data_IF_696834145534
#
_entry.id   IF_696834145534
#
_cell.length_a   1.000
_cell.length_b   1.000
_cell.length_c   1.000
_cell.angle_alpha   90.00
_cell.angle_beta   90.00
_cell.angle_gamma   90.00
#
_symmetry.space_group_name_H-M   'P 1'
#
loop_
_entity.id
_entity.type
_entity.pdbx_description
1 polymer ?
#
# COMPACT_ATOMS: atom_id res chain seq x y z
N UNK A 1 -19.61 13.78 14.04
CA UNK A 1 -17.82 14.27 13.61
C UNK A 1 -17.66 13.60 13.40
N UNK A 2 -16.74 13.17 11.87
CA UNK A 2 -16.08 11.88 11.41
C UNK A 2 -14.62 12.05 11.81
N UNK A 3 -14.13 10.76 12.25
CA UNK A 3 -12.76 10.76 12.69
C UNK A 3 -11.83 10.36 12.06
N UNK A 4 -11.96 9.66 11.03
CA UNK A 4 -10.99 9.09 9.44
C UNK A 4 -11.93 9.32 8.59
N UNK A 5 -10.78 9.29 7.29
CA UNK A 5 -10.84 9.33 6.22
C UNK A 5 -10.03 8.64 5.14
N UNK A 6 -10.96 7.83 4.02
CA UNK A 6 -9.75 7.48 3.30
C UNK A 6 -9.67 8.31 2.33
N UNK A 7 -8.77 8.18 1.50
CA UNK A 7 -8.47 9.69 0.19
C UNK A 7 -7.23 8.19 -0.79
N UNK A 8 -7.91 8.34 -1.82
CA UNK A 8 -7.27 7.64 -2.97
C UNK A 8 -6.73 8.70 -3.82
N UNK A 9 -5.48 7.91 -4.36
CA UNK A 9 -4.49 8.61 -5.24
C UNK A 9 -5.17 9.50 -6.39
N UNK A 10 -5.98 10.56 -6.45
CA UNK A 10 -6.85 11.37 -7.31
C UNK A 10 -6.13 11.10 -8.96
N UNK A 11 -4.72 10.83 -8.99
CA UNK A 11 -4.07 10.35 -10.05
C UNK A 11 -2.81 9.83 -10.20
N UNK A 12 -1.87 9.12 -11.05
CA UNK A 12 -0.49 9.04 -10.94
C UNK A 12 -0.07 10.23 -11.74
N UNK A 13 0.06 11.22 -11.50
CA UNK A 13 0.55 12.30 -12.03
C UNK A 13 1.04 13.30 -10.86
N UNK A 14 2.23 13.91 -11.29
CA UNK A 14 2.78 15.73 -10.08
C UNK A 14 1.60 15.58 -9.84
N UNK A 15 0.46 16.66 -10.41
CA UNK A 15 -0.38 17.19 -10.08
C UNK A 15 -1.57 16.22 -9.06
N UNK A 16 -2.13 15.12 -9.19
CA UNK A 16 -2.18 14.73 -8.10
C UNK A 16 -1.75 14.08 -7.13
N UNK A 17 -0.46 13.55 -6.93
CA UNK A 17 0.15 13.69 -5.84
C UNK A 17 0.12 14.80 -5.06
N UNK A 18 0.15 15.93 -5.38
CA UNK A 18 0.15 16.90 -4.79
C UNK A 18 -1.18 17.78 -4.56
N UNK A 19 -2.04 17.19 -5.32
CA UNK A 19 -3.51 17.40 -4.89
C UNK A 19 -3.84 16.62 -3.45
N UNK A 20 -3.77 15.49 -4.21
CA UNK A 20 -3.58 14.29 -2.73
C UNK A 20 -3.42 14.81 -1.25
N UNK A 21 -2.22 14.91 -1.43
CA UNK A 21 -1.15 15.77 -0.12
C UNK A 21 -1.61 16.97 0.50
N UNK A 22 -2.48 17.90 -0.72
CA UNK A 22 -2.98 18.83 0.00
C UNK A 22 -4.54 18.40 0.75
N UNK A 23 -5.35 17.52 0.03
CA UNK A 23 -6.26 16.86 1.18
C UNK A 23 -5.97 16.04 2.51
N UNK A 24 -4.65 15.13 2.28
CA UNK A 24 -4.05 15.03 3.38
C UNK A 24 -4.03 15.44 4.84
N UNK A 25 -3.00 17.18 4.33
CA UNK A 25 -2.56 17.91 5.18
C UNK A 25 -4.01 18.71 5.94
N UNK A 26 -5.55 18.59 4.84
CA UNK A 26 -5.93 19.61 5.39
C UNK A 26 -6.99 18.52 6.38
N UNK A 27 -7.33 17.33 6.13
CA UNK A 27 -7.63 16.54 7.05
C UNK A 27 -7.05 16.19 8.04
N UNK A 28 -5.48 16.47 8.12
CA UNK A 28 -4.44 15.91 9.62
C UNK A 28 -4.90 17.45 10.49
N UNK A 29 -4.77 18.54 9.65
CA UNK A 29 -5.60 19.92 10.65
C UNK A 29 -6.62 19.81 11.11
N UNK A 30 -7.56 18.58 11.03
CA UNK A 30 -8.54 18.76 11.77
C UNK A 30 -8.76 17.35 12.65
N UNK A 31 -7.85 16.72 12.87
CA UNK A 31 -7.80 15.84 13.62
C UNK A 31 -7.92 14.20 13.12
N UNK A 32 -8.21 14.59 12.03
CA UNK A 32 -8.56 13.17 11.03
C UNK A 32 -7.49 12.00 11.05
N UNK A 33 -7.70 11.42 10.89
CA UNK A 33 -6.75 10.14 10.31
C UNK A 33 -6.63 10.02 8.84
N UNK A 34 -5.81 9.36 7.71
CA UNK A 34 -6.13 9.61 6.54
C UNK A 34 -5.57 8.23 6.03
N UNK A 35 -6.48 7.26 5.22
CA UNK A 35 -6.03 5.96 4.76
C UNK A 35 -5.58 6.08 3.18
N UNK A 36 -4.00 6.30 2.41
CA UNK A 36 -3.47 6.37 1.19
C UNK A 36 -3.75 4.93 0.41
N UNK A 37 -4.39 4.89 -0.66
CA UNK A 37 -3.79 3.87 -1.35
C UNK A 37 -3.06 4.25 -2.71
N UNK A 38 -1.80 3.54 -3.19
CA UNK A 38 -1.44 4.54 -4.17
C UNK A 38 -0.56 3.10 -5.13
N UNK A 39 -0.48 4.19 -6.65
CA UNK A 39 -0.38 3.16 -7.65
C UNK A 39 0.24 3.78 -8.58
N UNK A 40 1.41 4.33 -7.98
CA UNK A 40 2.54 5.37 -8.17
C UNK A 40 3.82 4.65 -8.68
N UNK A 41 4.67 4.72 -9.66
CA UNK A 41 5.82 4.40 -9.80
C UNK A 41 7.14 5.08 -9.22
N UNK A 42 7.29 4.65 -7.90
CA UNK A 42 8.72 4.79 -7.19
C UNK A 42 8.15 5.59 -6.40
N UNK A 43 7.10 4.75 -5.08
CA UNK A 43 6.17 5.08 -3.92
C UNK A 43 7.37 5.77 -2.80
N UNK A 44 8.65 5.28 -2.70
CA UNK A 44 9.29 5.66 -1.40
C UNK A 44 10.16 7.31 -1.41
N UNK A 45 10.15 7.99 -2.13
CA UNK A 45 10.45 9.27 -2.40
C UNK A 45 8.66 10.06 -2.09
N UNK A 46 7.96 9.79 -3.11
CA UNK A 46 6.40 10.14 -2.61
C UNK A 46 6.05 9.63 -1.16
N UNK A 47 6.33 8.31 -0.55
CA UNK A 47 5.85 8.87 0.96
C UNK A 47 7.08 9.45 1.51
N UNK A 48 7.86 10.07 1.36
CA UNK A 48 8.41 10.89 2.30
C UNK A 48 8.09 12.01 2.40
N UNK A 49 7.85 12.62 1.38
CA UNK A 49 6.93 13.99 0.83
C UNK A 49 5.57 13.53 1.89
N UNK A 50 4.83 12.72 2.01
CA UNK A 50 3.63 12.29 2.75
C UNK A 50 4.08 12.39 4.30
N UNK A 51 5.24 12.06 4.72
CA UNK A 51 5.94 11.73 5.99
C UNK A 51 5.99 13.43 6.47
N UNK A 52 7.40 14.02 6.09
CA UNK A 52 7.29 15.41 5.92
C UNK A 52 6.04 16.43 6.14
N UNK A 53 5.40 16.15 5.58
CA UNK A 53 3.81 16.69 5.91
C UNK A 53 3.23 16.39 6.74
N UNK A 54 3.26 15.30 6.82
CA UNK A 54 2.75 14.49 8.32
C UNK A 54 3.26 15.00 9.80
N UNK A 55 4.28 15.45 9.56
CA UNK A 55 5.27 15.65 10.79
C UNK A 55 5.17 17.16 10.83
N UNK A 56 4.96 18.59 9.74
CA UNK A 56 4.55 19.70 9.94
C UNK A 56 2.96 19.62 10.62
N UNK A 57 2.17 19.51 9.98
CA UNK A 57 0.98 19.84 10.60
C UNK A 57 0.66 19.32 11.75
N UNK A 58 1.74 18.04 12.31
CA UNK A 58 1.78 17.58 13.73
C UNK A 58 1.86 18.89 14.50
N UNK A 59 2.69 19.38 14.50
CA UNK A 59 3.80 20.69 15.15
C UNK A 59 2.23 21.75 15.64
N UNK A 60 1.49 22.00 14.97
CA UNK A 60 0.16 23.07 15.50
C UNK A 60 -0.43 22.23 16.73
N UNK A 61 0.10 21.01 17.54
CA UNK A 61 -0.28 21.22 18.91
C UNK A 61 -1.69 20.58 19.61
N UNK A 62 -2.41 20.11 18.31
CA UNK A 62 -3.90 20.08 18.74
C UNK A 62 -4.06 18.69 19.06
N UNK A 63 -3.91 17.56 17.86
CA UNK A 63 -3.61 16.31 17.99
C UNK A 63 -2.86 15.32 16.81
N UNK A 64 -2.15 14.80 17.09
CA UNK A 64 -1.13 14.06 15.97
C UNK A 64 -2.23 13.48 15.09
N UNK A 65 -2.17 14.26 13.81
CA UNK A 65 -3.00 13.45 12.37
C UNK A 65 -1.99 12.32 12.08
N UNK A 66 -2.60 11.43 11.27
CA UNK A 66 -1.80 10.01 11.60
C UNK A 66 -2.36 9.35 9.88
N UNK A 67 -1.68 8.89 9.37
CA UNK A 67 -1.44 8.73 7.84
C UNK A 67 -1.06 6.85 7.93
N UNK A 68 -2.19 6.27 7.37
CA UNK A 68 -2.14 5.10 7.33
C UNK A 68 -1.80 4.82 5.63
N UNK A 69 -0.85 4.23 4.98
CA UNK A 69 -0.61 3.88 3.54
C UNK A 69 -0.92 2.47 3.36
N UNK A 70 -1.94 2.21 2.36
CA UNK A 70 -2.17 1.03 1.57
C UNK A 70 -1.69 0.60 0.53
N UNK A 71 -1.19 -0.56 0.21
CA UNK A 71 -0.39 -1.05 -0.74
C UNK A 71 -0.51 -2.28 -1.19
N UNK A 72 -0.58 -2.78 -2.15
CA UNK A 72 -1.02 -4.21 -2.68
C UNK A 72 -0.14 -4.87 -2.99
N UNK A 73 -0.16 -6.58 -1.96
CA UNK A 73 0.99 -7.77 -2.48
C UNK A 73 1.96 -7.12 -3.72
N UNK A 74 1.15 -6.92 -4.89
CA UNK A 74 1.16 -7.29 -6.25
C UNK A 74 2.20 -6.38 -6.94
N UNK A 75 2.72 -4.74 -5.80
CA UNK A 75 3.30 -3.77 -6.29
C UNK A 75 4.55 -3.77 -6.27
N UNK A 76 5.22 -3.23 -7.24
CA UNK A 76 6.66 -3.87 -7.65
C UNK A 76 7.99 -3.57 -6.19
N UNK A 77 7.72 -2.29 -5.64
CA UNK A 77 8.05 -1.77 -4.47
C UNK A 77 7.68 -2.05 -3.31
N UNK A 78 6.55 -3.31 -3.44
CA UNK A 78 6.11 -3.93 -2.13
C UNK A 78 7.48 -4.21 -1.03
N UNK A 79 8.80 -4.79 -1.53
CA UNK A 79 9.72 -5.43 -0.53
C UNK A 79 10.37 -3.85 0.46
N UNK A 80 10.73 -2.86 -1.28
CA UNK A 80 11.10 -1.70 -0.20
C UNK A 80 10.30 -0.90 0.85
N UNK A 81 8.85 -0.99 0.60
CA UNK A 81 7.82 -0.56 0.94
C UNK A 81 7.62 -0.98 3.04
N UNK A 82 7.73 -2.44 3.10
CA UNK A 82 8.41 -3.27 4.28
C UNK A 82 9.05 -2.93 5.26
N UNK A 83 10.08 -2.08 4.35
CA UNK A 83 11.75 -1.48 4.85
C UNK A 83 11.43 -0.13 5.37
N UNK A 84 10.34 0.60 5.06
CA UNK A 84 10.07 1.97 5.56
C UNK A 84 9.98 2.30 6.85
N UNK A 85 9.58 1.38 8.04
CA UNK A 85 9.39 1.39 9.07
C UNK A 85 10.45 0.49 9.93
N UNK A 86 11.29 -0.33 9.43
CA UNK A 86 12.47 -0.66 10.18
C UNK A 86 12.98 0.17 10.69
N UNK A 87 13.66 -0.42 12.08
CA UNK A 87 14.50 0.66 13.01
C UNK A 87 15.87 1.05 12.51
N UNK A 88 16.04 -0.25 11.98
CA UNK A 88 17.60 -0.23 10.91
C UNK A 88 18.28 0.53 9.25
N UNK A 89 18.97 0.81 9.08
CA UNK A 89 19.11 1.37 7.93
C UNK A 89 19.11 2.62 7.30
N UNK A 90 18.98 2.96 6.24
CA UNK A 90 19.53 4.63 5.33
C UNK A 90 18.15 5.42 5.93
N UNK A 91 18.41 6.83 6.70
CA UNK A 91 17.36 7.52 6.76
C UNK A 91 16.65 7.68 6.08
N UNK A 92 17.48 8.33 4.57
CA UNK A 92 16.52 9.16 3.44
C UNK A 92 15.44 8.60 3.31
N UNK A 93 15.43 6.80 3.32
CA UNK A 93 13.96 6.43 2.81
C UNK A 93 13.23 5.92 3.63
N UNK A 94 13.38 6.04 5.08
CA UNK A 94 12.42 5.89 6.30
C UNK A 94 11.35 7.00 6.29
N UNK A 95 10.41 6.68 6.98
CA UNK A 95 8.89 7.32 7.25
C UNK A 95 8.36 6.99 8.44
N UNK A 96 8.92 6.97 9.37
CA UNK A 96 8.61 6.55 10.88
C UNK A 96 7.10 7.44 11.31
N UNK A 97 6.53 8.55 10.92
CA UNK A 97 5.72 9.14 10.91
C UNK A 97 4.37 8.67 10.55
N UNK A 98 4.61 7.65 9.28
CA UNK A 98 3.39 7.17 8.36
C UNK A 98 3.08 5.81 9.41
N UNK A 99 1.54 4.95 9.09
CA UNK A 99 1.50 4.01 9.03
C UNK A 99 1.52 2.85 7.59
N UNK A 100 2.02 1.59 7.96
CA UNK A 100 1.90 1.10 6.69
C UNK A 100 0.59 -0.13 6.91
N UNK A 101 0.12 -0.61 5.40
CA UNK A 101 -0.75 -2.04 5.35
C UNK A 101 -1.06 -2.15 4.54
N UNK A 102 -0.81 -3.42 4.67
CA UNK A 102 -1.29 -4.27 3.16
C UNK A 102 -2.54 -4.88 2.59
N UNK A 103 -2.89 -4.42 1.51
CA UNK A 103 -4.28 -4.87 1.36
C UNK A 103 -3.88 -5.96 -0.18
N UNK A 104 -4.54 -7.31 0.49
CA UNK A 104 -3.44 -8.58 0.45
C UNK A 104 -5.23 -9.22 -0.26
N UNK A 105 -5.36 -9.68 -1.50
CA UNK A 105 -6.07 -10.45 -1.94
C UNK A 105 -6.51 -11.73 -1.39
N UNK A 106 -7.41 -12.55 -1.62
CA UNK A 106 -7.61 -14.11 -1.11
C UNK A 106 -6.67 -14.68 -2.36
N UNK A 107 -6.16 -14.08 -3.17
CA UNK A 107 -5.10 -15.19 -4.31
C UNK A 107 -3.91 -14.91 -3.60
N UNK A 108 -3.62 -13.96 -3.24
CA UNK A 108 -2.34 -13.67 -2.53
C UNK A 108 -2.28 -14.90 -0.86
N UNK A 109 -3.17 -15.18 -0.12
CA UNK A 109 -2.79 -16.11 0.97
C UNK A 109 -2.94 -17.40 0.06
N UNK A 110 -3.34 -17.57 -0.99
CA UNK A 110 -3.51 -18.96 -1.65
C UNK A 110 -2.20 -19.08 -2.21
N UNK A 111 -1.78 -18.44 -2.60
CA UNK A 111 -0.38 -18.74 -3.24
C UNK A 111 0.52 -18.78 -1.86
N UNK A 112 0.42 -18.16 -1.41
CA UNK A 112 1.53 -18.69 -0.05
C UNK A 112 1.22 -20.34 0.66
N UNK A 113 0.04 -20.47 1.07
CA UNK A 113 -0.54 -21.87 1.34
C UNK A 113 0.28 -22.55 0.00
N UNK A 114 0.12 -22.67 -0.80
CA UNK A 114 0.27 -23.63 -1.92
C UNK A 114 1.70 -23.30 -2.36
N UNK A 115 2.55 -22.91 -1.56
CA UNK A 115 3.94 -22.47 -2.10
C UNK A 115 4.43 -22.24 -3.37
N UNK A 116 3.34 -21.50 -3.52
CA UNK A 116 3.07 -20.84 -5.61
C UNK A 116 4.40 -19.64 -5.62
N UNK A 117 4.57 -19.35 -6.74
CA UNK A 117 4.76 -17.89 -7.51
C UNK A 117 4.29 -17.04 -7.45
N UNK A 118 4.56 -15.82 -6.68
CA UNK A 118 3.86 -14.69 -6.55
C UNK A 118 5.18 -13.24 -7.42
N UNK A 119 3.83 -13.23 -8.93
CA UNK A 119 4.35 -11.91 -9.29
C UNK A 119 3.94 -10.62 -8.85
N UNK A 120 4.80 -9.70 -9.83
CA UNK A 120 4.92 -8.23 -9.18
C UNK A 120 4.68 -7.97 -10.48
N UNK A 121 3.93 -6.67 -10.56
CA UNK A 121 3.38 -5.90 -11.87
C UNK A 121 3.34 -4.13 -11.86
N UNK A 122 3.70 -3.77 -12.60
CA UNK A 122 3.44 -1.93 -12.51
C UNK A 122 1.68 -1.89 -12.56
N UNK A 123 1.31 -1.04 -11.97
CA UNK A 123 0.13 -0.39 -12.16
C UNK A 123 -0.56 0.38 -13.65
N UNK A 124 1.06 0.89 -14.33
CA UNK A 124 0.78 1.32 -15.85
C UNK A 124 0.68 0.35 -16.84
N UNK A 125 1.62 -0.86 -16.37
CA UNK A 125 1.36 -2.24 -17.46
C UNK A 125 0.32 -3.00 -17.11
N UNK A 126 -0.41 -2.95 -15.73
CA UNK A 126 -1.11 -3.91 -15.37
C UNK A 126 -2.58 -3.36 -15.43
N UNK A 127 -3.36 -2.19 -16.00
CA UNK A 127 -4.55 -1.52 -15.14
C UNK A 127 -5.66 -2.23 -14.88
N UNK A 128 -6.31 -1.55 -13.80
CA UNK A 128 -7.45 -2.30 -13.52
C UNK A 128 -6.93 -3.25 -12.33
N UNK A 129 -5.73 -4.13 -12.16
CA UNK A 129 -5.54 -5.24 -10.99
C UNK A 129 -5.64 -4.46 -9.25
N UNK A 130 -5.17 -2.58 -9.64
CA UNK A 130 -5.76 -2.24 -8.10
C UNK A 130 -6.90 -2.38 -7.90
N UNK A 131 -7.87 -1.82 -8.66
CA UNK A 131 -9.09 -1.93 -8.64
C UNK A 131 -10.23 -3.55 -8.43
N UNK A 132 -9.66 -4.07 -9.08
CA UNK A 132 -10.39 -5.64 -9.07
C UNK A 132 -10.07 -5.95 -7.88
N UNK A 133 -11.53 -7.05 -7.32
CA UNK A 133 -11.62 -7.83 -6.39
C UNK A 133 -11.93 -9.25 -6.43
N UNK A 134 -11.79 -10.44 -5.55
CA UNK A 134 -12.59 -11.13 -5.83
C UNK A 134 -14.07 -11.55 -5.52
N UNK A 135 -14.81 -12.05 -5.79
CA UNK A 135 -16.41 -12.23 -5.07
C UNK A 135 -16.54 -13.63 -5.04
N UNK A 136 -17.47 -14.27 -4.89
CA UNK A 136 -18.03 -15.48 -4.45
C UNK A 136 -18.14 -16.08 -6.03
N UNK A 137 -18.49 -15.30 -6.85
CA UNK A 137 -19.21 -15.66 -8.26
C UNK A 137 -18.36 -15.06 -9.38
N UNK A 138 -17.77 -13.96 -8.75
CA UNK A 138 -16.72 -13.20 -9.84
C UNK A 138 -14.94 -12.86 -9.15
N UNK A 139 -14.53 -13.53 -9.93
CA UNK A 139 -12.74 -13.95 -9.57
C UNK A 139 -12.27 -13.08 -10.37
N UNK A 140 -12.62 -11.52 -11.15
CA UNK A 140 -11.96 -10.40 -12.20
C UNK A 140 -10.63 -10.53 -11.07
N UNK A 141 -10.65 -10.37 -10.11
CA UNK A 141 -8.66 -10.57 -9.50
C UNK A 141 -8.02 -11.24 -9.63
N UNK A 142 -8.29 -12.58 -9.49
CA UNK A 142 -7.64 -13.64 -10.16
C UNK A 142 -7.42 -13.50 -11.15
N UNK A 143 -8.37 -13.40 -12.15
CA UNK A 143 -8.33 -13.39 -13.54
C UNK A 143 -7.36 -12.62 -14.48
N UNK A 144 -7.34 -11.46 -14.03
CA UNK A 144 -6.71 -10.39 -14.79
C UNK A 144 -5.34 -10.66 -14.03
N UNK A 145 -5.16 -10.93 -13.05
CA UNK A 145 -3.73 -11.28 -12.53
C UNK A 145 -3.25 -12.46 -13.00
N UNK A 146 -3.61 -13.72 -12.96
CA UNK A 146 -3.17 -14.93 -13.85
C UNK A 146 -3.28 -14.46 -15.36
N UNK A 147 -4.28 -13.69 -16.52
CA UNK A 147 -3.80 -13.47 -17.50
C UNK A 147 -2.68 -12.27 -17.65
N UNK A 148 -2.30 -11.31 -16.79
CA UNK A 148 -1.02 -11.09 -16.60
C UNK A 148 0.29 -11.45 -16.62
N UNK A 149 -0.22 -12.38 -15.73
CA UNK A 149 1.05 -13.87 -15.68
C UNK A 149 1.37 -14.47 -16.43
N UNK A 150 -0.03 -15.01 -17.42
CA UNK A 150 0.57 -15.63 -18.95
C UNK A 150 1.32 -14.50 -20.04
N UNK A 151 0.49 -12.83 -19.92
CA UNK A 151 1.42 -12.10 -20.71
C UNK A 151 2.78 -11.67 -20.63
N UNK A 152 2.74 -12.14 -19.89
CA UNK A 152 4.70 -12.11 -19.51
C UNK A 152 5.08 -10.59 -18.84
N UNK A 153 3.93 -10.18 -18.47
CA UNK A 153 3.55 -8.38 -17.99
C UNK A 153 4.89 -8.29 -16.33
N UNK A 154 4.85 -9.35 -15.54
CA UNK A 154 5.26 -9.31 -14.35
C UNK A 154 7.35 -8.73 -14.62
N UNK A 155 6.94 -7.97 -13.68
CA UNK A 155 8.36 -7.56 -13.52
C UNK A 155 9.26 -8.39 -12.48
N UNK A 156 9.19 -8.82 -11.88
CA UNK A 156 9.47 -9.47 -10.78
C UNK A 156 8.45 -11.22 -10.37
N UNK A 157 9.61 -11.81 -10.22
CA UNK A 157 8.86 -13.31 -9.48
C UNK A 157 9.49 -13.75 -8.32
N UNK A 158 8.76 -13.86 -6.84
CA UNK A 158 9.80 -14.39 -6.17
C UNK A 158 8.83 -16.14 -5.74
N UNK A 159 8.63 -16.71 -4.87
CA UNK A 159 7.79 -17.28 -3.51
C UNK A 159 7.04 -16.53 -3.04
N UNK A 160 5.68 -16.96 -3.20
CA UNK A 160 4.70 -16.23 -1.87
C UNK A 160 5.06 -16.12 -0.81
N UNK A 161 5.64 -17.16 -0.35
CA UNK A 161 6.54 -17.40 1.63
C UNK A 161 7.22 -16.50 1.53
N UNK A 162 8.23 -16.09 0.36
CA UNK A 162 9.50 -15.24 0.78
C UNK A 162 8.82 -13.69 0.88
N UNK A 163 7.55 -13.54 0.54
CA UNK A 163 7.00 -11.87 0.20
C UNK A 163 6.18 -12.56 2.12
N UNK A 164 5.70 -13.07 2.04
CA UNK A 164 4.95 -13.42 3.52
C UNK A 164 5.89 -13.28 4.40
N UNK A 165 7.05 -13.73 4.63
CA UNK A 165 8.07 -13.88 5.50
C UNK A 165 8.13 -12.36 5.96
N UNK A 166 8.70 -12.13 4.67
CA UNK A 166 9.32 -10.46 4.82
C UNK A 166 8.02 -9.73 5.23
N UNK A 167 6.97 -9.71 5.20
CA UNK A 167 5.74 -9.05 5.80
C UNK A 167 5.50 -9.17 7.43
N UNK A 168 5.87 -10.61 7.66
CA UNK A 168 6.16 -10.89 9.43
C UNK A 168 7.42 -10.56 9.87
N UNK A 169 8.41 -10.30 9.14
CA UNK A 169 9.35 -9.53 9.69
C UNK A 169 9.44 -8.31 10.21
N UNK A 170 8.52 -7.48 9.28
CA UNK A 170 8.75 -6.21 9.04
C UNK A 170 7.53 -5.96 10.26
N UNK A 171 6.71 -6.78 11.11
CA UNK A 171 5.43 -6.32 11.61
C UNK A 171 6.32 -7.11 13.11
N UNK A 172 7.16 -8.10 12.72
CA UNK A 172 7.51 -8.37 14.53
C UNK A 172 9.22 -7.16 14.37
N UNK A 173 9.57 -6.25 13.52
CA UNK A 173 10.66 -5.58 13.91
C UNK A 173 9.51 -4.01 14.54
N UNK A 174 8.55 -3.76 13.84
CA UNK A 174 7.99 -2.57 14.07
C UNK A 174 6.72 -2.18 14.38
N UNK A 175 5.61 -3.16 14.55
CA UNK A 175 4.65 -3.83 14.58
C UNK A 175 3.38 -3.20 13.50
N UNK A 176 3.53 -2.52 12.28
CA UNK A 176 3.52 -2.48 11.24
C UNK A 176 4.12 -3.21 9.92
N UNK A 177 3.70 -3.87 8.62
CA UNK A 177 2.15 -3.10 8.15
C UNK A 177 0.86 -3.99 9.03
N UNK A 178 0.07 -3.12 8.87
CA UNK A 178 -1.26 -3.89 9.23
C UNK A 178 -1.83 -4.59 8.08
N UNK A 179 -2.45 -6.12 8.48
CA UNK A 179 -3.01 -6.84 7.15
C UNK A 179 -4.49 -6.76 7.06
N UNK A 180 -4.74 -6.36 5.66
CA UNK A 180 -6.25 -6.20 5.41
C UNK A 180 -6.39 -7.12 4.57
N UNK A 181 -7.46 -8.02 4.60
CA UNK A 181 -8.15 -9.07 2.86
C UNK A 181 -8.49 -7.62 2.19
N UNK A 182 -8.56 -7.58 1.18
CA UNK A 182 -9.40 -6.69 0.23
C UNK A 182 -10.59 -7.48 -0.37
N UNK A 183 -10.41 -9.03 -0.85
CA UNK A 183 -12.04 -9.22 -1.01
C UNK A 183 -12.75 -9.41 -0.12
N UNK A 184 -12.47 -9.80 0.90
CA UNK A 184 -13.59 -9.79 2.24
C UNK A 184 -13.74 -8.49 2.69
N UNK A 185 -12.99 -7.20 2.77
CA UNK A 185 -13.67 -6.27 2.57
C UNK A 185 -14.68 -5.69 1.90
N UNK A 186 -14.51 -5.96 0.49
CA UNK A 186 -15.43 -5.25 -0.66
C UNK A 186 -16.68 -6.50 -0.85
N UNK A 187 -16.49 -7.48 -0.02
CA UNK A 187 -17.55 -8.51 -0.44
C UNK A 187 -18.53 -8.29 0.30
N UNK A 188 -18.57 -7.18 1.60
CA UNK A 188 -19.48 -6.76 2.49
C UNK A 188 -21.04 -5.91 2.22
#
# INVERSE_FOLDING_TARGET
MASCFLVDTVSDSIKGIFETLSKCADISRVAGGSGLRSASTGIVPMLKLYNDTARYVNQAGRRKGSFAIFLQPHHPDMLSFLELKKPAGAEEARTRDLFTAVYASDLFFKRVQDNGTWSFFHPTTAPGLDEAFDDVDDKRCTELYERYEREGLAVRRIRAQVLWEAILDAQMESGVPYITNKDQVNRM
#
